data_IF_275821138806
#
_entry.id   IF_275821138806
#
_cell.length_a   1.000
_cell.length_b   1.000
_cell.length_c   1.000
_cell.angle_alpha   90.00
_cell.angle_beta   90.00
_cell.angle_gamma   90.00
#
_symmetry.space_group_name_H-M   'P 1'
#
loop_
_entity.id
_entity.type
_entity.pdbx_description
1 polymer ?
#
# COMPACT_ATOMS: atom_id res chain seq x y z
N UNK A 1 -3.38 11.49 -27.31
CA UNK A 1 -2.23 12.54 -27.72
C UNK A 1 -0.97 12.02 -27.41
N UNK A 2 0.27 12.10 -28.26
CA UNK A 2 1.83 12.15 -27.62
C UNK A 2 1.90 12.70 -26.63
N UNK A 3 2.71 12.40 -26.05
CA UNK A 3 3.36 12.84 -24.64
C UNK A 3 3.97 13.84 -24.95
N UNK A 4 4.33 14.67 -24.27
CA UNK A 4 5.10 15.28 -24.28
C UNK A 4 6.71 15.80 -23.67
N UNK A 5 7.17 14.63 -23.06
CA UNK A 5 8.13 14.59 -22.30
C UNK A 5 8.35 12.97 -21.82
N UNK A 6 7.69 12.69 -22.01
CA UNK A 6 7.49 10.33 -21.73
C UNK A 6 7.42 10.19 -22.48
N UNK A 7 8.62 9.11 -22.75
CA UNK A 7 9.02 8.33 -23.92
C UNK A 7 8.19 7.06 -23.81
N UNK A 8 7.50 6.66 -24.82
CA UNK A 8 7.23 5.42 -25.25
C UNK A 8 8.08 4.29 -25.96
N UNK A 9 8.44 3.46 -24.96
CA UNK A 9 9.12 2.37 -25.57
C UNK A 9 8.94 2.08 -26.82
N UNK A 10 9.94 2.15 -28.00
CA UNK A 10 9.72 1.36 -29.30
C UNK A 10 9.05 -0.11 -29.35
N UNK A 11 9.14 -1.10 -28.53
CA UNK A 11 8.57 -2.13 -28.28
C UNK A 11 7.46 -2.27 -26.84
N UNK A 12 7.02 -3.39 -26.87
CA UNK A 12 5.94 -4.10 -25.55
C UNK A 12 4.61 -3.68 -26.13
N UNK A 13 3.85 -4.09 -25.39
CA UNK A 13 2.26 -4.00 -25.74
C UNK A 13 1.60 -3.06 -24.10
N UNK A 14 0.68 -2.09 -24.38
CA UNK A 14 -0.67 -2.00 -23.39
C UNK A 14 -1.23 -3.22 -22.61
N UNK A 15 -1.42 -2.92 -21.30
CA UNK A 15 -1.99 -4.32 -20.41
C UNK A 15 -3.45 -3.30 -20.86
N UNK A 16 -4.33 -4.20 -20.70
CA UNK A 16 -5.74 -3.76 -20.72
C UNK A 16 -7.02 -4.55 -20.09
N UNK A 17 -7.86 -3.29 -19.54
CA UNK A 17 -8.78 -4.32 -18.37
C UNK A 17 -10.12 -4.95 -19.38
N UNK A 18 -10.63 -6.32 -19.14
CA UNK A 18 -12.00 -6.26 -19.61
C UNK A 18 -12.77 -5.92 -18.55
N UNK A 19 -14.12 -6.68 -19.20
CA UNK A 19 -15.16 -5.69 -18.51
C UNK A 19 -15.78 -6.48 -16.49
N UNK A 20 -14.62 -7.58 -16.67
CA UNK A 20 -15.21 -8.39 -15.38
C UNK A 20 -13.71 -7.71 -14.09
N UNK A 21 -13.02 -6.74 -15.00
CA UNK A 21 -11.09 -5.54 -14.42
C UNK A 21 -10.53 -7.19 -13.97
N UNK A 22 -10.38 -8.23 -15.13
CA UNK A 22 -9.55 -9.28 -15.50
C UNK A 22 -8.62 -8.21 -16.16
N UNK A 23 -7.13 -8.58 -16.24
CA UNK A 23 -6.57 -7.97 -17.53
C UNK A 23 -5.62 -8.89 -18.03
N UNK A 24 -5.74 -8.72 -19.57
CA UNK A 24 -4.93 -9.06 -20.40
C UNK A 24 -3.62 -8.35 -20.40
N UNK A 25 -2.62 -9.39 -20.02
CA UNK A 25 -0.96 -8.82 -20.24
C UNK A 25 -0.71 -9.98 -21.27
N UNK A 26 0.16 -8.80 -22.50
CA UNK A 26 1.08 -9.92 -22.82
C UNK A 26 2.31 -10.44 -22.20
N UNK A 27 3.60 -11.32 -22.96
CA UNK A 27 4.54 -11.43 -22.47
C UNK A 27 5.25 -10.41 -22.69
N UNK A 28 5.18 -9.33 -23.33
CA UNK A 28 5.89 -8.19 -23.07
C UNK A 28 5.52 -6.59 -22.95
N UNK A 29 4.65 -6.40 -21.30
CA UNK A 29 4.03 -5.62 -21.24
C UNK A 29 4.32 -4.11 -21.03
N UNK A 30 4.08 -2.83 -21.18
CA UNK A 30 4.66 -1.63 -21.15
C UNK A 30 4.54 -1.57 -19.40
N UNK A 31 5.06 -1.29 -18.65
CA UNK A 31 5.17 -0.71 -16.94
C UNK A 31 5.64 0.54 -17.01
N UNK A 32 4.64 1.67 -17.04
CA UNK A 32 5.40 3.05 -16.24
C UNK A 32 6.36 2.81 -14.95
N UNK A 33 7.20 3.65 -15.25
CA UNK A 33 7.94 3.43 -13.20
C UNK A 33 7.93 5.18 -12.87
N UNK A 34 7.64 5.46 -11.83
CA UNK A 34 8.56 6.59 -11.10
C UNK A 34 9.41 6.57 -10.28
N UNK A 35 10.17 7.12 -10.71
CA UNK A 35 11.88 6.74 -10.05
C UNK A 35 12.04 7.36 -8.65
N UNK A 36 11.12 8.13 -8.56
CA UNK A 36 10.79 8.43 -6.99
C UNK A 36 11.71 9.42 -6.51
N UNK A 37 11.38 10.55 -5.09
CA UNK A 37 12.50 11.43 -4.76
C UNK A 37 13.91 10.64 -3.59
N UNK A 38 14.75 11.51 -3.60
CA UNK A 38 15.45 11.11 -2.04
C UNK A 38 16.37 9.34 -2.49
N UNK A 39 15.72 8.78 -1.51
CA UNK A 39 16.40 7.04 -1.94
C UNK A 39 15.76 6.65 -3.03
N UNK A 40 15.06 7.40 -4.07
CA UNK A 40 14.20 6.90 -5.23
C UNK A 40 15.30 6.60 -6.01
N UNK A 41 16.46 7.24 -6.53
CA UNK A 41 17.32 7.19 -7.53
C UNK A 41 18.19 6.27 -6.99
N UNK A 42 17.97 5.30 -5.71
CA UNK A 42 19.04 3.96 -5.58
C UNK A 42 18.42 2.86 -5.81
N UNK A 43 17.08 2.87 -5.23
CA UNK A 43 16.30 1.43 -4.74
C UNK A 43 15.69 1.08 -6.07
N UNK A 44 15.15 2.42 -7.21
CA UNK A 44 14.39 1.79 -8.21
C UNK A 44 14.99 1.08 -9.29
N UNK A 45 16.35 1.96 -9.70
CA UNK A 45 17.30 1.11 -11.13
C UNK A 45 18.01 -0.54 -9.96
N UNK A 46 17.65 -0.37 -8.66
CA UNK A 46 17.98 -1.92 -8.11
C UNK A 46 16.90 -2.80 -8.14
N UNK A 47 15.36 -2.09 -8.31
CA UNK A 47 14.06 -3.22 -8.33
C UNK A 47 14.52 -3.20 -9.71
N UNK A 48 14.49 -2.37 -10.47
CA UNK A 48 14.84 -3.07 -12.38
C UNK A 48 15.27 -4.02 -12.48
N UNK A 49 16.72 -4.12 -12.10
CA UNK A 49 17.30 -5.26 -12.26
C UNK A 49 17.30 -6.97 -11.72
N UNK A 50 16.65 -6.13 -10.74
CA UNK A 50 16.19 -7.60 -9.90
C UNK A 50 15.19 -8.13 -10.69
N UNK A 51 13.93 -7.36 -11.00
CA UNK A 51 12.55 -7.76 -11.73
C UNK A 51 13.07 -8.53 -13.29
N UNK A 52 14.05 -7.67 -13.88
CA UNK A 52 14.24 -8.20 -15.05
C UNK A 52 15.14 -9.30 -14.89
N UNK A 53 15.78 -9.74 -14.07
CA UNK A 53 17.06 -10.94 -13.52
C UNK A 53 15.88 -11.83 -13.62
N UNK A 54 14.63 -11.65 -12.69
CA UNK A 54 13.93 -12.97 -12.24
C UNK A 54 12.97 -13.39 -13.11
N UNK A 55 12.45 -11.89 -13.73
CA UNK A 55 11.83 -12.73 -15.10
C UNK A 55 12.66 -13.32 -16.44
N UNK A 56 13.73 -12.88 -16.40
CA UNK A 56 14.73 -13.80 -17.37
C UNK A 56 14.55 -14.98 -17.30
N UNK A 57 15.14 -15.51 -15.66
CA UNK A 57 15.44 -16.82 -15.37
C UNK A 57 14.05 -17.24 -15.28
N UNK A 58 13.14 -17.09 -14.71
CA UNK A 58 11.61 -17.72 -15.03
C UNK A 58 11.16 -18.23 -16.36
N UNK A 59 12.07 -17.39 -17.38
CA UNK A 59 10.66 -17.47 -18.62
C UNK A 59 11.58 -17.39 -19.88
N UNK A 60 13.16 -17.62 -19.47
CA UNK A 60 14.27 -17.95 -20.56
C UNK A 60 14.17 -16.98 -21.79
N UNK A 61 13.70 -15.58 -21.17
CA UNK A 61 13.79 -14.73 -22.26
C UNK A 61 12.29 -14.59 -23.20
N UNK A 62 11.51 -15.56 -22.91
CA UNK A 62 9.73 -15.38 -23.81
C UNK A 62 9.22 -14.34 -23.02
N UNK A 63 9.66 -13.91 -21.83
CA UNK A 63 8.86 -12.45 -21.61
C UNK A 63 9.91 -11.37 -21.04
N UNK A 64 9.45 -10.29 -21.05
CA UNK A 64 10.10 -8.72 -21.31
C UNK A 64 9.38 -7.89 -20.49
N UNK A 65 9.55 -7.28 -19.43
CA UNK A 65 8.67 -6.09 -19.13
C UNK A 65 9.63 -4.71 -19.84
N UNK A 66 9.01 -3.89 -21.00
CA UNK A 66 9.43 -2.70 -21.36
C UNK A 66 8.80 -1.37 -20.34
N UNK A 67 10.03 -0.92 -19.73
CA UNK A 67 9.77 0.04 -18.64
C UNK A 67 9.66 1.41 -19.36
N UNK A 68 8.83 2.36 -18.69
CA UNK A 68 8.67 3.44 -19.54
C UNK A 68 8.54 4.46 -17.97
N UNK A 69 9.55 5.25 -18.01
CA UNK A 69 9.60 6.39 -17.24
C UNK A 69 8.66 7.40 -17.11
N UNK A 70 7.83 7.88 -15.92
CA UNK A 70 6.87 8.63 -16.14
C UNK A 70 7.52 9.64 -14.56
N UNK A 71 7.55 11.09 -14.64
CA UNK A 71 7.73 11.65 -14.12
C UNK A 71 6.73 12.06 -12.94
N UNK A 72 6.75 12.15 -11.65
CA UNK A 72 6.51 13.00 -10.11
C UNK A 72 7.54 13.56 -9.24
N UNK A 73 7.08 14.37 -8.38
CA UNK A 73 8.31 15.21 -7.35
C UNK A 73 9.15 15.87 -7.96
N UNK A 74 10.64 15.56 -7.18
CA UNK A 74 11.46 16.73 -7.46
C UNK A 74 12.21 16.42 -9.36
N UNK A 75 11.70 15.25 -9.65
CA UNK A 75 12.49 14.94 -10.89
C UNK A 75 11.57 15.62 -12.05
N UNK A 76 10.15 15.26 -11.77
CA UNK A 76 9.00 16.56 -12.37
C UNK A 76 9.22 17.89 -12.23
N UNK A 77 9.96 18.72 -11.57
CA UNK A 77 9.89 19.91 -11.61
C UNK A 77 10.97 20.45 -12.33
N UNK A 78 11.82 19.79 -12.56
CA UNK A 78 13.28 20.40 -13.40
C UNK A 78 12.53 19.66 -14.72
N UNK A 79 11.70 19.11 -15.47
CA UNK A 79 11.58 18.59 -16.42
C UNK A 79 10.48 19.58 -16.83
N UNK A 80 9.01 19.77 -16.05
CA UNK A 80 8.11 20.86 -16.63
C UNK A 80 8.17 21.50 -15.74
N UNK A 81 8.96 22.37 -15.46
CA UNK A 81 8.98 23.87 -14.39
C UNK A 81 9.11 23.99 -12.40
N UNK A 82 9.18 24.71 -12.38
CA UNK A 82 9.85 24.63 -10.90
C UNK A 82 8.22 24.59 -9.98
N UNK A 83 6.67 24.48 -10.73
CA UNK A 83 5.89 23.70 -9.62
C UNK A 83 4.66 23.14 -10.49
N UNK A 84 5.48 22.00 -11.30
CA UNK A 84 4.88 21.17 -11.63
C UNK A 84 5.38 19.77 -10.92
N UNK A 85 4.54 19.48 -9.64
CA UNK A 85 5.48 18.34 -9.10
C UNK A 85 4.62 17.02 -9.35
N UNK A 86 3.25 17.33 -10.46
CA UNK A 86 2.50 15.79 -11.07
C UNK A 86 1.89 16.67 -12.56
N UNK A 87 2.90 15.76 -13.00
CA UNK A 87 2.33 16.14 -14.87
C UNK A 87 1.06 15.78 -15.04
N UNK A 88 -0.04 16.02 -15.75
CA UNK A 88 -1.08 15.69 -16.45
C UNK A 88 -0.51 14.47 -17.01
N UNK A 89 -0.05 14.73 -17.47
CA UNK A 89 0.59 13.22 -18.29
C UNK A 89 0.94 12.08 -17.98
N UNK A 90 1.82 12.35 -16.73
CA UNK A 90 2.09 11.11 -15.74
C UNK A 90 0.51 10.37 -15.30
N UNK A 91 -0.43 11.11 -14.96
CA UNK A 91 -1.47 11.03 -14.62
C UNK A 91 -2.44 10.10 -15.51
N UNK A 92 -2.19 10.98 -17.06
CA UNK A 92 -2.78 10.21 -18.20
C UNK A 92 -2.32 8.69 -18.55
N UNK A 93 -0.63 8.90 -18.39
CA UNK A 93 -0.04 7.63 -18.75
C UNK A 93 -0.16 6.44 -17.95
N UNK A 94 -0.32 6.25 -16.38
CA UNK A 94 -1.14 5.33 -15.46
C UNK A 94 -2.28 5.31 -15.63
N UNK A 95 -2.98 6.18 -16.02
CA UNK A 95 -4.25 5.51 -16.06
C UNK A 95 -4.60 4.68 -17.94
N UNK A 96 -4.17 5.02 -19.01
CA UNK A 96 -3.60 4.27 -19.75
C UNK A 96 -2.95 2.83 -20.08
N UNK A 97 -1.85 3.00 -19.26
CA UNK A 97 -0.88 1.70 -19.10
C UNK A 97 -1.43 0.54 -17.84
N UNK A 98 -2.23 1.22 -16.92
CA UNK A 98 -3.33 0.79 -16.09
C UNK A 98 -2.38 -0.07 -15.08
N UNK A 99 -1.33 -1.24 -15.21
CA UNK A 99 -0.54 -1.30 -14.08
C UNK A 99 1.31 -0.39 -14.15
N UNK A 100 1.27 0.03 -12.50
CA UNK A 100 2.49 0.72 -12.50
C UNK A 100 3.39 1.00 -11.49
N UNK A 101 4.51 0.86 -11.55
CA UNK A 101 5.53 1.27 -9.51
C UNK A 101 5.87 2.25 -9.62
N UNK A 102 6.43 2.97 -8.33
CA UNK A 102 7.05 3.96 -8.19
C UNK A 102 7.38 3.79 -6.85
N UNK A 103 8.78 4.64 -6.88
CA UNK A 103 9.62 4.83 -5.62
C UNK A 103 9.03 6.17 -4.49
N UNK A 104 9.51 6.28 -3.69
CA UNK A 104 9.25 7.13 -2.42
C UNK A 104 8.92 8.54 -3.27
N UNK A 105 7.94 9.54 -2.91
CA UNK A 105 7.98 10.94 -3.11
C UNK A 105 7.81 11.54 -2.06
N UNK A 106 9.25 12.62 -2.37
CA UNK A 106 8.26 14.25 -1.86
C UNK A 106 7.13 14.57 -1.22
N UNK A 107 6.55 14.99 -0.11
CA UNK A 107 5.72 15.75 0.05
C UNK A 107 6.36 17.40 -0.04
N UNK A 108 5.77 18.09 -0.82
CA UNK A 108 6.34 19.32 -0.79
C UNK A 108 5.90 20.26 0.50
N UNK A 109 6.87 21.41 0.47
CA UNK A 109 6.96 22.35 2.05
C UNK A 109 5.97 23.52 1.33
N UNK A 110 5.08 23.81 1.67
CA UNK A 110 4.26 25.02 0.83
C UNK A 110 3.52 24.77 -0.49
N UNK A 111 3.04 25.55 -1.24
CA UNK A 111 2.24 25.50 -2.67
C UNK A 111 0.94 24.80 -2.61
N UNK A 112 0.09 24.60 -1.85
CA UNK A 112 -1.18 23.63 -1.65
C UNK A 112 -1.47 22.66 -2.13
N UNK A 113 -0.26 21.49 -2.71
CA UNK A 113 -0.38 20.34 -1.89
C UNK A 113 0.48 19.85 -1.21
N UNK A 114 -0.70 19.18 -0.81
CA UNK A 114 -0.69 18.25 0.89
C UNK A 114 0.59 17.13 0.41
N UNK A 115 0.29 16.46 -0.45
CA UNK A 115 1.01 15.15 -0.67
C UNK A 115 0.88 14.73 -1.50
N UNK A 116 1.87 14.02 -2.63
CA UNK A 116 2.09 13.90 -4.01
C UNK A 116 1.22 12.17 -3.81
N UNK A 117 1.75 11.60 -3.38
CA UNK A 117 0.74 9.79 -2.70
C UNK A 117 -0.31 10.50 -3.08
N UNK A 118 -1.34 11.09 -1.41
CA UNK A 118 -2.45 11.07 -1.91
C UNK A 118 -3.27 12.11 -2.82
N UNK A 119 -2.34 13.05 -3.28
CA UNK A 119 -3.01 13.28 -5.01
C UNK A 119 -3.51 11.97 -6.04
N UNK A 120 -2.21 11.14 -6.12
CA UNK A 120 -2.17 10.18 -6.99
C UNK A 120 -2.87 9.28 -6.81
N UNK A 121 -3.46 9.21 -5.33
CA UNK A 121 -4.77 7.99 -4.81
C UNK A 121 -6.33 8.43 -5.08
N UNK A 122 -6.06 10.18 -5.07
CA UNK A 122 -7.40 10.71 -5.21
C UNK A 122 -7.89 11.11 -6.87
N UNK A 123 -6.60 11.32 -7.57
CA UNK A 123 -6.87 12.11 -8.87
C UNK A 123 -7.04 9.98 -10.11
N UNK A 124 -6.21 9.08 -9.38
CA UNK A 124 -6.36 7.86 -9.91
C UNK A 124 -7.67 6.76 -9.37
N UNK A 125 -8.32 7.67 -8.28
CA UNK A 125 -9.19 6.68 -7.14
C UNK A 125 -8.91 5.54 -7.03
N UNK A 126 -7.47 5.91 -6.54
CA UNK A 126 -6.66 3.94 -5.67
C UNK A 126 -7.03 3.82 -4.15
N UNK A 127 -8.71 3.48 -4.39
CA UNK A 127 -9.27 3.56 -3.08
C UNK A 127 -9.22 2.26 -2.67
N UNK A 128 -8.10 1.26 -2.61
CA UNK A 128 -7.61 0.07 -1.63
C UNK A 128 -5.83 0.62 -1.84
N UNK A 129 -5.68 0.69 -0.38
CA UNK A 129 -3.66 0.52 0.19
C UNK A 129 -3.93 -0.92 0.58
N UNK A 130 -3.10 -1.38 -0.19
CA UNK A 130 -2.83 -3.32 -0.30
C UNK A 130 -1.60 -3.26 0.13
N UNK A 131 -1.11 -3.78 1.58
CA UNK A 131 0.25 -3.82 2.22
C UNK A 131 0.26 -5.14 2.58
N UNK A 132 0.51 -6.09 2.76
CA UNK A 132 1.32 -7.67 2.86
C UNK A 132 2.19 -7.09 3.88
N UNK A 133 2.14 -7.65 5.10
CA UNK A 133 2.94 -8.16 6.18
C UNK A 133 3.02 -9.59 6.65
N UNK A 134 4.71 -10.22 6.11
CA UNK A 134 4.99 -11.33 6.71
C UNK A 134 6.38 -11.02 7.10
N UNK A 135 6.72 -12.18 7.80
CA UNK A 135 8.16 -12.67 7.59
C UNK A 135 8.80 -13.62 7.26
N UNK A 136 10.51 -12.77 7.02
CA UNK A 136 11.13 -13.43 6.05
C UNK A 136 12.32 -14.19 7.35
N UNK A 137 12.34 -15.59 7.52
CA UNK A 137 13.35 -16.58 8.37
C UNK A 137 14.43 -16.21 8.51
N UNK A 138 14.89 -15.65 9.45
CA UNK A 138 16.29 -14.73 9.97
C UNK A 138 16.33 -13.04 9.82
N UNK A 139 15.13 -12.82 9.43
CA UNK A 139 15.51 -11.34 9.72
C UNK A 139 14.84 -11.09 11.59
N UNK A 140 15.95 -9.59 11.91
CA UNK A 140 15.71 -9.36 13.31
C UNK A 140 14.57 -8.97 13.34
N UNK A 141 13.66 -9.45 14.40
CA UNK A 141 12.49 -8.98 15.09
C UNK A 141 12.33 -9.00 16.92
N UNK A 142 11.37 -7.60 17.26
CA UNK A 142 11.11 -8.07 18.38
C UNK A 142 9.71 -8.56 18.76
N UNK A 143 9.44 -9.41 17.74
CA UNK A 143 8.64 -10.96 18.36
C UNK A 143 9.40 -11.95 18.96
N UNK A 144 8.88 -12.18 19.90
CA UNK A 144 9.29 -13.60 19.88
C UNK A 144 8.55 -14.79 18.70
N UNK A 145 7.82 -14.83 18.53
CA UNK A 145 7.48 -15.78 17.15
C UNK A 145 6.79 -14.81 15.81
N UNK A 146 7.96 -14.28 15.07
CA UNK A 146 7.28 -13.89 14.56
C UNK A 146 7.06 -14.00 13.52
N UNK A 147 7.04 -15.47 12.96
CA UNK A 147 6.45 -16.34 11.96
C UNK A 147 5.17 -16.89 11.52
N UNK A 148 4.29 -16.27 13.08
CA UNK A 148 3.11 -16.25 13.54
C UNK A 148 2.59 -14.57 12.35
N UNK A 149 3.28 -13.82 12.30
CA UNK A 149 2.77 -12.65 11.40
C UNK A 149 2.18 -12.98 9.84
N UNK A 150 1.22 -13.31 9.62
CA UNK A 150 1.22 -12.86 8.05
C UNK A 150 -0.39 -13.04 7.66
N UNK A 151 -0.50 -11.32 7.60
CA UNK A 151 -1.37 -10.24 7.40
C UNK A 151 -1.70 -9.68 6.46
N UNK A 152 -2.93 -9.29 5.49
CA UNK A 152 -2.83 -8.41 4.53
C UNK A 152 -3.73 -7.28 5.12
N UNK A 153 -3.21 -6.05 4.69
CA UNK A 153 -3.81 -4.77 5.11
C UNK A 153 -4.48 -4.33 3.67
N UNK A 154 -6.33 -4.32 4.19
CA UNK A 154 -6.35 -3.81 3.26
C UNK A 154 -6.98 -2.04 3.42
N UNK A 155 -6.53 -1.06 3.78
CA UNK A 155 -6.66 0.49 4.19
C UNK A 155 -7.23 1.17 3.05
N UNK A 156 -8.44 2.22 3.44
CA UNK A 156 -9.05 2.53 2.34
C UNK A 156 -8.16 3.54 2.65
N UNK A 157 -8.64 4.04 1.34
CA UNK A 157 -7.17 5.26 0.85
C UNK A 157 -7.77 6.18 -0.11
N UNK A 158 -8.89 7.03 0.63
CA UNK A 158 -9.43 7.84 -0.43
C UNK A 158 -10.67 8.94 0.47
N UNK A 159 -10.61 8.83 1.62
CA UNK A 159 -11.42 9.42 2.50
C UNK A 159 -10.78 9.19 3.99
N UNK A 160 -11.86 9.49 4.90
CA UNK A 160 -11.00 9.73 6.35
C UNK A 160 -10.20 11.15 6.60
N UNK A 161 -9.50 11.27 7.38
CA UNK A 161 -8.86 12.79 7.69
C UNK A 161 -8.14 13.02 6.31
N UNK A 162 -7.68 11.73 5.55
CA UNK A 162 -6.95 12.04 4.51
C UNK A 162 -7.37 12.79 3.68
N UNK A 163 -8.76 13.21 3.34
CA UNK A 163 -9.38 14.29 3.01
C UNK A 163 -8.76 15.64 2.79
N UNK A 164 -8.37 15.60 3.90
CA UNK A 164 -7.56 17.12 3.82
C UNK A 164 -8.50 18.18 4.43
N UNK A 165 -9.72 17.80 5.06
CA UNK A 165 -10.58 18.92 5.35
C UNK A 165 -10.53 19.40 6.31
N UNK A 166 -9.57 20.42 6.58
CA UNK A 166 -9.47 21.00 8.18
C UNK A 166 -9.25 22.64 8.11
N UNK A 167 -9.37 23.58 9.08
CA UNK A 167 -8.92 25.10 8.94
C UNK A 167 -8.28 24.89 10.30
N UNK A 168 -7.27 25.90 9.96
CA UNK A 168 -6.33 26.63 11.12
C UNK A 168 -7.08 26.76 12.18
N UNK A 169 -6.76 26.80 13.50
CA UNK A 169 -7.12 28.32 14.54
C UNK A 169 -7.01 29.18 14.82
N UNK A 170 -7.85 29.92 14.88
CA UNK A 170 -8.02 31.48 14.64
C UNK A 170 -8.67 31.62 12.62
N UNK A 171 -8.31 31.14 12.02
CA UNK A 171 -8.96 31.30 10.91
C UNK A 171 -10.14 31.82 10.82
N UNK A 172 -10.17 32.55 9.72
CA UNK A 172 -11.60 33.22 9.54
C UNK A 172 -12.63 32.21 9.27
N UNK A 173 -11.98 31.31 8.54
CA UNK A 173 -12.92 29.55 8.05
C UNK A 173 -13.33 29.15 9.29
N UNK A 174 -12.29 28.92 10.28
CA UNK A 174 -12.39 27.84 11.36
C UNK A 174 -13.40 28.50 12.26
N UNK A 175 -13.45 29.86 12.26
CA UNK A 175 -14.65 30.75 12.88
C UNK A 175 -15.80 30.25 12.95
N UNK A 176 -16.12 30.55 11.18
CA UNK A 176 -17.33 30.46 10.60
C UNK A 176 -17.64 29.00 10.83
N UNK A 177 -17.12 27.18 11.28
CA UNK A 177 -17.19 26.44 11.25
C UNK A 177 -17.68 26.59 12.68
N UNK A 178 -17.17 27.33 13.57
CA UNK A 178 -17.56 27.03 14.83
C UNK A 178 -18.42 27.57 15.20
N UNK A 179 -18.91 29.08 14.89
CA UNK A 179 -20.09 29.36 14.82
C UNK A 179 -21.44 28.58 14.07
N UNK A 180 -20.87 27.80 13.08
CA UNK A 180 -22.29 27.26 12.35
C UNK A 180 -22.12 26.14 13.39
N UNK A 181 -21.39 25.02 13.70
CA UNK A 181 -21.48 23.88 14.43
C UNK A 181 -22.10 24.18 16.26
N UNK A 182 -22.11 25.47 16.69
CA UNK A 182 -22.35 26.07 17.80
C UNK A 182 -24.01 26.46 17.27
N UNK A 183 -24.12 27.60 16.70
CA UNK A 183 -25.79 28.10 16.67
C UNK A 183 -26.67 27.20 16.01
N UNK A 184 -26.09 26.35 14.84
CA UNK A 184 -27.00 25.91 13.75
C UNK A 184 -27.30 24.48 14.35
N UNK A 185 -25.85 23.80 14.86
CA UNK A 185 -26.29 22.09 15.33
C UNK A 185 -26.15 21.86 16.79
N UNK A 186 -25.90 22.94 17.45
CA UNK A 186 -26.05 23.07 18.65
C UNK A 186 -25.05 22.49 19.65
N UNK A 187 -24.03 22.31 18.66
CA UNK A 187 -22.84 21.51 19.27
C UNK A 187 -22.14 22.55 20.57
N UNK A 188 -22.23 21.85 22.17
CA UNK A 188 -21.77 22.83 23.31
C UNK A 188 -20.10 22.03 23.30
N UNK A 189 -19.69 21.62 22.90
CA UNK A 189 -18.75 20.75 23.29
C UNK A 189 -17.17 20.64 22.74
N UNK A 190 -17.05 22.10 21.57
CA UNK A 190 -15.77 22.60 21.41
C UNK A 190 -15.84 23.54 22.74
N UNK A 191 -14.62 23.41 23.48
CA UNK A 191 -14.24 23.82 25.04
C UNK A 191 -13.58 24.53 24.46
N UNK A 192 -12.84 24.99 23.47
CA UNK A 192 -12.14 26.31 23.57
C UNK A 192 -12.06 27.52 21.93
N UNK A 193 -13.50 27.56 21.83
CA UNK A 193 -13.61 27.82 20.02
C UNK A 193 -12.96 29.31 19.94
N UNK A 194 -12.43 30.29 20.52
CA UNK A 194 -11.08 30.86 19.95
C UNK A 194 -9.39 30.64 19.79
N UNK A 195 -9.52 29.24 19.97
CA UNK A 195 -8.20 28.66 19.76
C UNK A 195 -8.36 26.97 19.03
N UNK A 196 -9.57 26.72 18.93
CA UNK A 196 -9.44 25.81 18.20
C UNK A 196 -9.42 25.05 16.47
N UNK A 197 -8.26 24.36 16.16
CA UNK A 197 -8.88 24.18 14.87
C UNK A 197 -9.59 23.09 14.97
N UNK A 198 -10.16 22.61 13.43
CA UNK A 198 -11.14 21.65 13.09
C UNK A 198 -10.73 21.05 12.22
N UNK A 199 -10.68 19.52 11.58
CA UNK A 199 -10.88 18.57 11.11
C UNK A 199 -12.12 18.26 10.77
N UNK A 200 -12.88 17.69 9.36
CA UNK A 200 -13.67 16.46 9.38
C UNK A 200 -13.00 15.17 8.58
N UNK A 201 -13.94 14.25 8.87
CA UNK A 201 -13.61 12.42 9.10
C UNK A 201 -15.03 12.02 8.32
N UNK A 202 -14.52 12.51 6.58
CA UNK A 202 -15.87 11.55 5.80
C UNK A 202 -15.63 10.32 6.12
N UNK A 203 -16.63 9.45 5.87
CA UNK A 203 -16.81 7.94 5.90
C UNK A 203 -18.08 7.50 5.27
N UNK A 204 -17.72 7.33 3.79
CA UNK A 204 -19.35 6.89 3.17
C UNK A 204 -19.45 5.36 3.50
N UNK A 205 -20.27 5.10 2.88
CA UNK A 205 -21.04 3.98 2.89
C UNK A 205 -20.45 2.98 1.51
N UNK A 206 -20.52 3.90 0.47
CA UNK A 206 -19.81 3.40 -0.73
C UNK A 206 -18.10 3.18 -0.93
N UNK A 207 -17.59 3.98 -0.29
CA UNK A 207 -16.25 3.92 0.65
C UNK A 207 -15.60 2.54 1.09
N UNK A 208 -16.67 2.11 1.91
CA UNK A 208 -16.93 1.08 2.89
C UNK A 208 -17.00 -0.33 2.25
N UNK A 209 -18.17 -0.60 1.12
CA UNK A 209 -18.40 -1.38 0.37
C UNK A 209 -17.22 -1.97 -0.67
N UNK A 210 -16.91 -0.55 -1.14
CA UNK A 210 -16.04 -1.08 -2.30
C UNK A 210 -14.77 -1.87 -1.41
N UNK A 211 -14.17 -1.27 -0.43
CA UNK A 211 -12.74 -1.58 -0.02
C UNK A 211 -12.84 -3.06 0.75
N UNK A 212 -14.42 -3.05 1.77
CA UNK A 212 -14.81 -4.61 2.04
C UNK A 212 -14.74 -5.32 1.06
N UNK A 213 -15.37 -4.76 -0.08
CA UNK A 213 -15.22 -6.35 -0.93
C UNK A 213 -13.95 -6.89 -1.41
N UNK A 214 -13.25 -6.25 -1.59
CA UNK A 214 -11.90 -6.34 -2.72
C UNK A 214 -10.88 -6.99 -1.25
N UNK A 215 -11.44 -6.75 0.43
CA UNK A 215 -10.88 -7.45 1.39
C UNK A 215 -11.19 -8.94 1.25
N UNK A 216 -12.91 -9.47 1.38
CA UNK A 216 -13.49 -10.55 1.10
C UNK A 216 -13.01 -11.40 -0.26
N UNK A 217 -12.96 -10.75 -1.47
CA UNK A 217 -12.77 -11.26 -2.65
C UNK A 217 -11.22 -11.64 -2.47
N UNK A 218 -10.50 -10.99 -1.98
CA UNK A 218 -8.79 -11.21 -1.44
C UNK A 218 -9.13 -12.79 -0.98
N UNK A 219 -9.76 -12.72 0.14
CA UNK A 219 -9.94 -13.82 0.94
C UNK A 219 -9.81 -14.83 0.14
N UNK A 220 -11.23 -15.24 -0.19
CA UNK A 220 -11.40 -16.08 -1.13
C UNK A 220 -10.79 -16.50 -1.96
N UNK A 221 -9.86 -15.72 -2.62
CA UNK A 221 -9.21 -15.73 -4.20
C UNK A 221 -7.67 -16.34 -3.55
N UNK A 222 -7.32 -16.21 -2.39
CA UNK A 222 -6.01 -16.57 -1.77
C UNK A 222 -6.12 -17.33 -0.47
N UNK A 223 -7.47 -17.99 -0.49
CA UNK A 223 -7.85 -19.25 0.74
C UNK A 223 -7.68 -18.42 1.87
N UNK A 224 -7.54 -17.44 2.89
CA UNK A 224 -7.42 -16.55 3.57
C UNK A 224 -8.59 -17.07 4.62
N UNK A 225 -8.51 -16.93 5.68
CA UNK A 225 -9.00 -17.65 7.17
C UNK A 225 -9.91 -16.65 7.45
N UNK A 226 -9.90 -15.46 7.78
CA UNK A 226 -10.91 -14.59 8.14
C UNK A 226 -10.46 -13.16 7.85
N UNK A 227 -11.55 -12.08 7.29
CA UNK A 227 -11.44 -10.91 7.70
C UNK A 227 -11.72 -10.14 8.46
N UNK A 228 -11.20 -9.23 9.66
CA UNK A 228 -11.04 -8.97 10.54
C UNK A 228 -11.40 -6.72 9.96
N UNK A 229 -12.33 -6.74 10.62
CA UNK A 229 -12.55 -5.06 10.66
C UNK A 229 -12.26 -4.27 11.75
N UNK A 230 -11.26 -3.43 11.75
CA UNK A 230 -10.62 -2.63 12.65
C UNK A 230 -10.99 -1.04 12.59
N UNK A 231 -11.42 -1.11 13.73
CA UNK A 231 -12.53 0.61 13.82
C UNK A 231 -12.49 1.18 15.28
N UNK A 232 -12.51 2.49 15.62
CA UNK A 232 -12.79 2.70 17.05
C UNK A 232 -14.47 3.50 17.25
N UNK A 233 -15.37 2.44 17.00
CA UNK A 233 -16.71 2.50 17.09
C UNK A 233 -17.40 2.51 17.92
N UNK A 234 -16.68 2.31 19.17
CA UNK A 234 -17.26 2.51 20.32
C UNK A 234 -17.55 4.08 21.24
N UNK A 235 -16.61 5.23 20.17
CA UNK A 235 -16.03 6.02 20.44
C UNK A 235 -16.91 7.13 19.03
N UNK A 236 -16.14 6.68 17.76
CA UNK A 236 -16.46 7.85 16.68
C UNK A 236 -17.57 6.52 16.05
N UNK A 237 -19.06 6.85 16.63
CA UNK A 237 -20.50 5.84 16.28
C UNK A 237 -20.67 5.43 14.76
N UNK A 238 -20.78 6.97 14.01
CA UNK A 238 -21.25 7.21 12.70
C UNK A 238 -20.60 7.09 11.84
N UNK A 239 -19.19 6.84 12.27
CA UNK A 239 -17.99 6.64 11.19
C UNK A 239 -17.66 5.33 11.05
N UNK A 240 -16.67 5.51 12.20
CA UNK A 240 -16.04 4.01 12.43
C UNK A 240 -17.01 3.02 12.96
N UNK A 241 -18.18 3.22 13.68
CA UNK A 241 -18.97 2.43 13.89
C UNK A 241 -19.73 2.27 12.18
N UNK A 242 -19.93 3.25 11.80
CA UNK A 242 -20.73 2.71 10.82
C UNK A 242 -19.91 2.04 9.29
N UNK A 243 -18.60 2.09 9.46
CA UNK A 243 -17.72 1.20 8.63
C UNK A 243 -17.90 0.01 8.89
N UNK A 244 -17.87 -0.42 10.50
CA UNK A 244 -17.88 -1.98 11.01
C UNK A 244 -19.66 -2.52 10.12
N UNK A 245 -20.43 -1.75 10.72
CA UNK A 245 -21.88 -2.44 10.44
C UNK A 245 -22.22 -2.14 9.02
N UNK A 246 -21.77 -1.32 8.25
CA UNK A 246 -21.67 -1.71 6.22
C UNK A 246 -20.91 -2.76 5.64
N UNK A 247 -19.45 -2.75 6.89
CA UNK A 247 -18.91 -4.44 6.37
C UNK A 247 -19.76 -5.52 6.54
N UNK A 248 -20.48 -5.65 7.73
CA UNK A 248 -21.15 -6.65 8.08
C UNK A 248 -22.18 -6.82 7.17
N UNK A 249 -23.08 -5.46 6.59
CA UNK A 249 -24.16 -5.76 5.94
C UNK A 249 -23.78 -6.08 4.05
N UNK A 250 -22.34 -5.63 3.61
CA UNK A 250 -22.01 -6.07 2.56
C UNK A 250 -21.65 -7.97 2.69
N UNK A 251 -20.85 -8.19 3.54
CA UNK A 251 -20.10 -9.84 3.92
C UNK A 251 -21.53 -10.51 3.58
N UNK A 252 -23.15 -9.94 4.51
CA UNK A 252 -24.26 -10.82 4.44
C UNK A 252 -24.93 -10.89 2.91
N UNK A 253 -25.13 -9.39 2.16
CA UNK A 253 -25.81 -9.03 1.05
C UNK A 253 -24.90 -9.65 -0.09
N UNK A 254 -23.74 -9.58 0.15
CA UNK A 254 -23.28 -9.99 -1.38
C UNK A 254 -22.40 -11.21 -1.75
N UNK A 255 -21.97 -12.05 0.08
CA UNK A 255 -21.49 -13.26 0.34
C UNK A 255 -22.08 -14.18 0.72
N UNK A 256 -22.86 -13.96 1.01
CA UNK A 256 -23.88 -14.86 1.74
C UNK A 256 -23.41 -15.09 3.57
N UNK A 257 -22.57 -14.04 4.20
CA UNK A 257 -22.36 -14.73 5.44
C UNK A 257 -22.92 -14.76 6.70
N UNK A 258 -23.33 -15.35 7.22
CA UNK A 258 -24.37 -16.10 8.23
C UNK A 258 -23.22 -15.77 9.89
N UNK A 259 -24.71 -15.43 10.31
CA UNK A 259 -24.15 -15.23 12.02
C UNK A 259 -23.45 -16.16 12.65
N UNK A 260 -22.52 -16.11 13.50
CA UNK A 260 -22.38 -17.37 14.00
C UNK A 260 -22.48 -16.73 15.75
N UNK A 261 -23.19 -18.08 16.30
CA UNK A 261 -23.60 -17.88 17.86
C UNK A 261 -24.61 -16.71 17.97
N UNK A 262 -25.61 -16.29 17.37
CA UNK A 262 -25.96 -15.18 17.29
C UNK A 262 -25.60 -13.44 17.04
N UNK A 263 -24.14 -13.62 16.50
CA UNK A 263 -23.63 -12.58 15.98
C UNK A 263 -22.83 -11.71 17.30
N UNK A 264 -22.38 -10.87 16.69
CA UNK A 264 -22.11 -10.07 15.87
C UNK A 264 -21.11 -10.38 14.81
N UNK A 265 -20.25 -11.56 14.68
CA UNK A 265 -19.44 -12.14 13.71
C UNK A 265 -20.27 -13.11 13.09
N UNK A 266 -19.50 -12.91 11.57
CA UNK A 266 -20.01 -14.07 10.59
C UNK A 266 -19.27 -14.69 10.17
N UNK A 267 -19.58 -15.62 9.42
CA UNK A 267 -19.10 -17.05 8.75
C UNK A 267 -19.70 -16.83 7.42
N UNK A 268 -18.58 -17.15 5.90
CA UNK A 268 -18.92 -17.71 5.00
C UNK A 268 -18.21 -19.14 4.26
N UNK A 269 -18.94 -19.81 3.41
CA UNK A 269 -17.89 -20.58 2.74
C UNK A 269 -16.90 -20.04 1.64
N UNK A 270 -15.88 -20.15 1.51
CA UNK A 270 -15.13 -20.14 0.12
C UNK A 270 -15.81 -20.90 -0.77
N UNK A 271 -16.26 -20.22 -2.17
CA UNK A 271 -16.89 -21.22 -3.14
C UNK A 271 -15.82 -21.89 -3.65
N UNK A 272 -14.34 -21.47 -3.87
CA UNK A 272 -13.50 -22.45 -4.77
C UNK A 272 -13.14 -23.76 -3.85
N UNK A 273 -13.12 -23.39 -2.18
CA UNK A 273 -12.11 -24.17 -1.37
C UNK A 273 -12.82 -25.13 -0.47
N UNK A 274 -14.29 -24.25 -0.19
CA UNK A 274 -15.26 -24.81 0.48
C UNK A 274 -14.66 -24.22 2.08
N UNK A 275 -13.81 -23.85 2.45
CA UNK A 275 -13.10 -23.92 3.55
C UNK A 275 -13.94 -22.48 4.60
N UNK A 276 -14.09 -22.64 5.73
CA UNK A 276 -13.97 -21.31 6.17
C UNK A 276 -13.86 -19.83 6.72
N UNK A 277 -14.64 -19.10 6.25
CA UNK A 277 -14.12 -17.78 6.16
C UNK A 277 -14.76 -16.98 7.27
N UNK A 278 -14.11 -16.40 8.67
CA UNK A 278 -14.64 -15.61 9.33
C UNK A 278 -14.43 -14.14 8.90
N UNK A 279 -15.85 -13.66 8.76
CA UNK A 279 -15.40 -12.07 9.10
C UNK A 279 -15.68 -11.27 10.36
N UNK A 280 -15.23 -11.06 11.05
CA UNK A 280 -14.89 -10.35 12.64
C UNK A 280 -14.53 -8.98 12.52
N UNK A 281 -14.67 -8.43 13.74
CA UNK A 281 -14.48 -6.82 13.59
C UNK A 281 -13.78 -7.02 15.07
N UNK A 282 -12.86 -5.55 15.52
CA UNK A 282 -12.16 -5.28 16.66
C UNK A 282 -11.87 -3.95 16.89
N UNK A 283 -12.01 -3.57 17.96
CA UNK A 283 -11.44 -1.90 18.58
C UNK A 283 -10.18 -2.09 18.15
N UNK A 284 -9.62 -0.68 17.15
CA UNK A 284 -8.22 -0.63 17.05
C UNK A 284 -7.06 -0.80 18.19
N UNK A 285 -7.02 0.38 19.41
CA UNK A 285 -6.60 0.08 20.67
C UNK A 285 -6.42 -1.14 20.98
N UNK A 286 -7.70 -2.45 21.10
CA UNK A 286 -7.22 -3.89 21.11
C UNK A 286 -6.45 -4.54 20.35
N UNK A 287 -6.81 -4.21 19.19
CA UNK A 287 -5.98 -5.10 18.15
C UNK A 287 -4.24 -4.56 18.07
N UNK A 288 -4.22 -3.37 18.44
CA UNK A 288 -2.74 -2.93 18.52
C UNK A 288 -2.71 -3.95 19.54
N UNK A 289 -2.67 -4.44 20.26
CA UNK A 289 -2.56 -5.25 21.41
C UNK A 289 -2.20 -6.62 20.90
N UNK A 290 -3.80 -7.05 20.44
CA UNK A 290 -3.89 -8.39 19.58
C UNK A 290 -2.88 -8.85 18.84
N UNK A 291 -2.10 -7.98 18.00
CA UNK A 291 -1.14 -8.20 16.79
C UNK A 291 0.16 -8.73 17.44
N UNK A 292 0.04 -8.08 19.08
CA UNK A 292 1.68 -8.55 19.42
C UNK A 292 1.46 -9.82 19.98
N UNK A 293 0.19 -9.93 20.68
CA UNK A 293 0.52 -11.37 21.83
C UNK A 293 -0.54 -12.68 21.08
N UNK A 294 -1.06 -12.54 19.76
CA UNK A 294 -2.36 -13.64 19.04
C UNK A 294 -2.18 -12.91 17.77
N UNK A 295 -1.04 -12.96 16.80
CA UNK A 295 -0.63 -12.72 15.48
C UNK A 295 -1.02 -13.83 15.24
N UNK A 296 -1.55 -14.88 15.37
CA UNK A 296 -1.82 -15.64 14.58
C UNK A 296 -3.59 -15.97 14.29
N UNK A 297 -4.24 -15.19 15.00
CA UNK A 297 -5.63 -14.66 15.13
C UNK A 297 -6.30 -13.90 14.16
N UNK A 298 -5.05 -13.04 12.97
CA UNK A 298 -5.74 -12.44 12.16
C UNK A 298 -5.05 -12.59 10.86
N UNK A 299 -5.75 -12.21 9.67
CA UNK A 299 -5.61 -12.88 8.57
C UNK A 299 -5.61 -11.52 7.49
N UNK A 300 -6.72 -11.59 6.59
CA UNK A 300 -7.00 -10.33 6.38
C UNK A 300 -7.53 -8.97 6.89
N UNK A 301 -7.07 -7.61 7.14
CA UNK A 301 -8.15 -6.75 7.74
C UNK A 301 -8.17 -5.49 6.44
N UNK A 302 -9.36 -5.17 7.05
CA UNK A 302 -9.64 -3.68 6.57
C UNK A 302 -10.09 -2.89 7.66
N UNK A 303 -9.56 -1.70 6.98
CA UNK A 303 -9.76 -0.36 8.05
C UNK A 303 -9.55 1.09 7.42
N UNK A 304 -10.25 1.77 8.03
CA UNK A 304 -10.42 3.56 7.21
C UNK A 304 -8.78 3.61 7.44
N UNK A 305 -8.81 5.03 6.68
CA UNK A 305 -7.38 5.40 5.82
C UNK A 305 -5.74 5.44 7.31
N UNK A 306 -6.39 6.28 8.34
CA UNK A 306 -5.73 6.58 9.50
C UNK A 306 -5.08 5.42 10.21
N UNK A 307 -6.51 4.30 10.63
CA UNK A 307 -5.86 3.46 11.39
C UNK A 307 -5.18 2.33 10.39
N UNK A 308 -5.34 1.97 9.06
CA UNK A 308 -4.83 1.63 8.20
C UNK A 308 -3.15 1.75 7.86
N UNK A 309 -2.64 3.38 8.18
CA UNK A 309 -1.74 3.76 8.03
C UNK A 309 -0.40 3.41 9.82
N UNK A 310 -1.60 3.57 10.61
CA UNK A 310 -0.47 3.51 12.00
C UNK A 310 -0.33 1.66 11.82
N UNK A 311 -1.67 1.23 11.54
CA UNK A 311 -1.43 -0.74 11.56
C UNK A 311 -0.66 -0.85 10.81
N UNK A 312 -0.09 -0.46 9.34
CA UNK A 312 0.97 -0.87 8.49
C UNK A 312 1.96 -0.84 8.99
N UNK A 313 2.06 0.09 9.47
CA UNK A 313 3.88 0.61 9.79
C UNK A 313 4.49 -0.41 11.28
N UNK A 314 3.36 -0.46 12.16
CA UNK A 314 3.77 -1.35 13.55
C UNK A 314 3.37 -2.52 12.87
N UNK A 315 2.69 -3.31 12.18
CA UNK A 315 2.96 -4.92 11.87
C UNK A 315 4.27 -4.62 10.48
N UNK A 316 4.86 -4.02 9.78
CA UNK A 316 6.34 -3.53 9.45
C UNK A 316 6.86 -4.00 10.46
N UNK A 317 7.23 -3.22 11.63
CA UNK A 317 8.43 -3.42 12.38
C UNK A 317 8.00 -4.67 13.65
N UNK A 318 7.04 -5.58 13.47
CA UNK A 318 7.22 -6.45 14.07
C UNK A 318 7.90 -7.68 13.25
N UNK A 319 8.15 -7.46 11.58
CA UNK A 319 8.49 -8.54 10.71
C UNK A 319 9.92 -7.84 10.38
N UNK A 320 10.72 -6.90 10.56
CA UNK A 320 11.84 -6.47 10.13
C UNK A 320 12.22 -5.14 9.60
N UNK A 321 10.44 -4.47 9.87
CA UNK A 321 10.48 -2.58 9.38
C UNK A 321 10.31 -2.51 8.03
N UNK A 322 10.14 -1.46 7.53
CA UNK A 322 9.51 -0.61 6.60
C UNK A 322 10.46 -1.09 5.43
N UNK A 323 11.59 -1.17 5.55
CA UNK A 323 12.54 -1.52 4.60
C UNK A 323 12.70 -2.50 3.65
N UNK A 324 11.24 -3.89 4.03
CA UNK A 324 11.33 -4.50 3.65
C UNK A 324 9.52 -4.92 3.49
N UNK A 325 8.46 -3.88 3.46
CA UNK A 325 7.21 -3.90 3.34
C UNK A 325 6.83 -3.28 2.30
N UNK A 326 5.93 -4.29 1.47
CA UNK A 326 5.89 -4.11 0.68
C UNK A 326 4.41 -3.04 0.28
N UNK A 327 4.13 -2.38 -0.63
CA UNK A 327 2.58 -1.80 -0.82
C UNK A 327 2.16 -1.45 -2.35
N UNK A 328 0.54 -1.56 -2.85
CA UNK A 328 0.10 -1.21 -4.06
C UNK A 328 -1.40 -0.41 -3.38
N UNK A 329 -1.30 0.54 -4.18
CA UNK A 329 -2.42 1.47 -4.32
C UNK A 329 -3.38 0.75 -5.52
N UNK A 330 -5.25 0.72 -5.37
CA UNK A 330 -5.35 -0.24 -6.26
C UNK A 330 -7.13 0.73 -6.21
N UNK A 331 -7.74 0.83 -7.18
CA UNK A 331 -8.83 0.51 -8.13
C UNK A 331 -9.48 -0.44 -8.53
N UNK A 332 -10.50 -0.35 -9.13
CA UNK A 332 -10.85 -1.77 -10.14
C UNK A 332 -10.12 -2.09 -11.29
N UNK A 333 -9.67 -1.06 -11.81
CA UNK A 333 -8.52 -1.17 -13.03
C UNK A 333 -7.55 -0.67 -13.13
N UNK A 334 -7.23 0.34 -12.25
CA UNK A 334 -5.47 0.41 -12.39
C UNK A 334 -4.74 0.14 -10.72
N UNK A 335 -3.90 -0.15 -10.90
CA UNK A 335 -2.95 -0.60 -9.91
C UNK A 335 -1.69 0.04 -10.16
N UNK A 336 -1.23 0.57 -9.16
CA UNK A 336 0.17 1.37 -8.76
C UNK A 336 0.99 0.84 -7.47
N UNK A 337 2.11 0.14 -7.60
CA UNK A 337 2.99 -0.68 -6.51
C UNK A 337 3.98 0.19 -6.05
N UNK A 338 3.96 0.32 -4.97
CA UNK A 338 4.83 1.49 -3.91
C UNK A 338 6.14 1.26 -3.15
N UNK A 339 7.24 1.43 -2.95
CA UNK A 339 7.80 1.39 -2.01
C UNK A 339 7.07 1.94 -0.73
N UNK A 340 6.66 1.48 0.45
CA UNK A 340 5.75 2.12 1.38
C UNK A 340 6.88 3.16 2.09
N UNK A 341 8.01 3.39 2.72
CA UNK A 341 8.92 3.96 3.11
C UNK A 341 9.17 5.52 2.42
N UNK A 342 9.44 6.27 3.28
CA UNK A 342 9.71 7.83 3.07
C UNK A 342 10.65 7.89 1.80
N UNK A 343 11.35 9.13 1.24
CA UNK A 343 12.15 9.69 0.84
C UNK A 343 13.54 9.66 0.93
N UNK A 344 13.71 9.83 2.64
CA UNK A 344 15.17 10.23 3.38
C UNK A 344 16.16 10.58 2.95
N UNK A 345 16.17 11.83 2.55
CA UNK A 345 16.76 12.42 1.67
C UNK A 345 18.35 12.23 1.90
N UNK A 346 18.81 12.48 3.38
CA UNK A 346 20.03 12.36 3.77
C UNK A 346 20.79 11.27 3.42
N UNK A 347 20.05 10.22 2.95
CA UNK A 347 20.50 8.87 2.07
C UNK A 347 20.89 8.80 0.80
N UNK A 348 20.44 9.94 -0.02
CA UNK A 348 19.80 9.64 -1.34
C UNK A 348 21.26 9.54 -1.99
N UNK A 349 21.22 9.19 -3.20
CA UNK A 349 22.69 8.71 -4.06
C UNK A 349 24.03 8.12 -2.86
N UNK A 350 23.70 7.50 -1.98
CA UNK A 350 24.63 7.11 -1.22
C UNK A 350 25.13 5.48 -1.22
N UNK A 351 24.20 4.77 -2.19
CA UNK A 351 24.06 3.54 -2.49
C UNK A 351 23.50 2.67 -1.14
N UNK A 352 22.86 3.06 -0.05
CA UNK A 352 23.26 2.43 1.61
C UNK A 352 21.96 1.86 1.86
N UNK A 353 20.87 2.47 1.94
CA UNK A 353 19.39 2.11 2.13
C UNK A 353 19.06 0.40 1.34
N UNK A 354 18.14 -0.11 1.92
CA UNK A 354 17.60 -1.27 1.91
C UNK A 354 16.58 -1.16 0.51
N UNK A 355 16.47 -1.74 -0.47
CA UNK A 355 15.74 -1.40 -1.65
C UNK A 355 14.17 -2.71 -1.56
N UNK A 356 14.31 -3.36 -0.41
CA UNK A 356 13.24 -4.56 -0.59
C UNK A 356 11.85 -4.46 -0.65
N UNK A 357 12.05 -3.14 0.21
CA UNK A 357 10.42 -2.40 0.01
C UNK A 357 9.96 -2.47 -1.60
N UNK A 358 10.88 -1.75 -2.14
CA UNK A 358 10.26 -1.91 -3.74
C UNK A 358 10.39 -2.80 -4.38
N UNK A 359 11.48 -3.53 -4.40
CA UNK A 359 11.88 -5.00 -4.64
C UNK A 359 10.78 -6.15 -4.52
N UNK A 360 9.72 -6.33 -3.11
CA UNK A 360 8.69 -6.37 -3.01
C UNK A 360 7.33 -6.02 -3.30
N UNK A 361 7.23 -4.76 -3.81
CA UNK A 361 5.96 -4.66 -4.22
C UNK A 361 6.02 -4.45 -5.78
N UNK A 362 7.63 -5.01 -6.34
CA UNK A 362 7.50 -5.68 -7.56
C UNK A 362 7.28 -6.97 -8.01
N UNK A 363 7.43 -7.51 -6.93
CA UNK A 363 7.33 -8.86 -6.86
C UNK A 363 5.33 -9.10 -6.13
N UNK A 364 4.63 -8.12 -6.10
CA UNK A 364 3.51 -8.28 -5.99
C UNK A 364 2.90 -7.91 -7.51
N UNK A 365 3.41 -6.79 -8.21
CA UNK A 365 3.54 -6.33 -9.40
C UNK A 365 3.04 -7.71 -10.43
N UNK A 366 4.71 -8.50 -10.42
CA UNK A 366 4.50 -9.82 -11.11
C UNK A 366 3.29 -10.57 -10.80
N UNK A 367 2.52 -10.49 -9.53
CA UNK A 367 1.56 -11.50 -9.22
C UNK A 367 0.49 -11.19 -10.00
N UNK A 368 0.35 -9.88 -9.75
CA UNK A 368 -0.80 -9.25 -10.34
C UNK A 368 -1.32 -9.19 -11.86
N UNK A 369 0.15 -8.97 -12.28
CA UNK A 369 0.22 -9.88 -13.76
C UNK A 369 0.17 -11.28 -14.28
N UNK A 370 -0.01 -12.16 -13.17
CA UNK A 370 -0.09 -13.43 -13.52
C UNK A 370 1.22 -14.17 -13.83
N UNK A 371 2.46 -13.37 -13.49
CA UNK A 371 3.86 -13.77 -13.34
C UNK A 371 4.76 -14.26 -12.19
N UNK A 372 3.69 -15.43 -11.74
CA UNK A 372 4.06 -15.69 -10.73
C UNK A 372 5.25 -16.87 -10.66
N UNK A 373 5.71 -17.43 -11.10
CA UNK A 373 7.49 -18.16 -11.33
C UNK A 373 8.35 -16.98 -11.07
N UNK A 374 8.35 -16.07 -11.65
CA UNK A 374 9.37 -14.50 -11.15
C UNK A 374 9.03 -14.28 -10.05
N UNK A 375 7.94 -13.51 -9.55
CA UNK A 375 7.65 -13.50 -8.54
C UNK A 375 8.33 -14.86 -7.42
N UNK A 376 7.78 -16.26 -7.24
CA UNK A 376 8.44 -16.97 -6.23
C UNK A 376 9.71 -16.53 -6.15
N UNK A 377 10.21 -16.78 -7.56
CA UNK A 377 11.79 -16.04 -7.43
C UNK A 377 12.44 -15.18 -6.82
N UNK A 378 11.92 -14.15 -6.61
CA UNK A 378 12.07 -13.01 -5.78
C UNK A 378 11.91 -13.59 -4.59
N UNK A 379 10.68 -14.48 -3.92
CA UNK A 379 10.46 -14.63 -2.99
C UNK A 379 11.94 -14.88 -2.08
N UNK A 380 12.19 -16.52 -2.87
CA UNK A 380 13.23 -17.34 -2.39
C UNK A 380 14.21 -16.45 -2.34
N UNK A 381 14.54 -15.93 -3.37
CA UNK A 381 15.85 -15.02 -3.38
C UNK A 381 16.22 -14.37 -2.21
N UNK A 382 15.06 -13.59 -1.96
CA UNK A 382 15.12 -13.04 -0.68
C UNK A 382 15.06 -13.59 0.68
N UNK A 383 14.58 -14.44 0.89
CA UNK A 383 15.04 -15.89 1.50
C UNK A 383 16.64 -15.93 2.09
N UNK A 384 17.03 -16.61 0.76
CA UNK A 384 18.20 -17.15 0.81
C UNK A 384 18.99 -15.94 1.17
N UNK A 385 19.33 -15.06 0.69
CA UNK A 385 19.89 -13.67 0.96
C UNK A 385 20.11 -12.97 2.71
N UNK A 386 18.66 -13.30 2.57
CA UNK A 386 19.00 -13.27 4.38
C UNK A 386 19.29 -14.34 5.25
N UNK A 387 19.51 -15.30 4.74
CA UNK A 387 19.37 -16.37 5.35
C UNK A 387 21.34 -16.25 5.36
N UNK A 388 21.61 -16.16 4.25
CA UNK A 388 23.15 -15.99 4.08
C UNK A 388 23.78 -15.38 4.64
N UNK A 389 23.04 -14.21 5.34
CA UNK A 389 23.62 -13.04 6.00
C UNK A 389 23.60 -11.75 5.56
N UNK A 390 23.50 -11.52 4.37
CA UNK A 390 24.14 -10.57 3.58
C UNK A 390 23.12 -9.37 3.20
N UNK A 391 23.02 -8.16 3.89
CA UNK A 391 21.68 -8.02 4.18
C UNK A 391 22.07 -6.51 4.44
N UNK A 392 21.50 -5.68 3.89
CA UNK A 392 21.67 -3.81 4.16
C UNK A 392 21.92 -3.88 5.79
N UNK A 393 22.24 -2.35 5.81
CA UNK A 393 23.01 -1.46 7.01
C UNK A 393 21.74 -2.04 8.47
N UNK A 394 20.57 -1.97 8.06
CA UNK A 394 19.14 -2.32 9.01
C UNK A 394 19.64 -3.28 9.05
N UNK A 395 19.60 -4.51 8.68
CA UNK A 395 19.37 -5.59 9.02
C UNK A 395 20.87 -6.07 9.90
N UNK A 396 21.45 -5.83 8.72
CA UNK A 396 23.41 -5.88 9.42
C UNK A 396 23.83 -5.79 11.12
N UNK A 397 23.29 -4.02 11.13
CA UNK A 397 23.28 -3.74 12.89
C UNK A 397 22.99 -4.83 13.61
N UNK A 398 22.32 -5.20 13.68
CA UNK A 398 20.79 -6.28 14.37
C UNK A 398 21.50 -7.82 14.56
N UNK A 399 22.22 -8.08 13.43
CA UNK A 399 22.31 -9.29 12.96
C UNK A 399 23.66 -9.96 13.22
N UNK A 400 24.10 -10.60 14.41
CA UNK A 400 25.48 -11.03 14.61
C UNK A 400 25.81 -11.79 13.41
N UNK A 401 26.85 -11.46 13.20
CA UNK A 401 27.86 -12.38 11.96
C UNK A 401 27.81 -11.82 10.63
N UNK A 402 26.32 -11.19 10.17
CA UNK A 402 26.08 -10.34 9.14
C UNK A 402 27.36 -9.75 8.04
N UNK A 403 27.49 -9.94 7.13
CA UNK A 403 28.14 -9.23 6.50
C UNK A 403 27.08 -7.75 5.33
N UNK A 404 27.74 -6.60 6.03
CA UNK A 404 26.70 -5.07 5.52
C UNK A 404 26.91 -5.62 4.11
N UNK A 405 25.55 -5.46 3.21
CA UNK A 405 25.94 -4.65 1.81
C UNK A 405 25.77 -3.26 1.23
N UNK A 406 26.04 -2.79 0.38
CA UNK A 406 25.46 -1.97 -0.02
C UNK A 406 23.87 -2.42 -0.81
N UNK A 407 22.88 -1.13 -1.08
CA UNK A 407 21.48 -1.27 -1.82
C UNK A 407 21.64 -1.96 -2.91
N UNK A 408 23.08 -1.33 -3.95
CA UNK A 408 23.03 -2.51 -5.11
C UNK A 408 23.71 -3.33 -4.68
N UNK A 409 24.45 -3.63 -3.75
CA UNK A 409 24.98 -4.75 -3.44
C UNK A 409 24.21 -6.00 -3.27
N UNK A 410 23.11 -5.58 -2.73
CA UNK A 410 21.93 -6.62 -2.27
C UNK A 410 20.79 -6.97 -3.35
N UNK A 411 20.98 -5.77 -4.02
CA UNK A 411 20.18 -6.46 -6.08
C UNK A 411 21.70 -7.27 -5.81
N UNK A 412 22.74 -7.23 -6.36
CA UNK A 412 23.25 -8.18 -7.08
C UNK A 412 23.30 -9.72 -6.09
N UNK A 413 23.26 -9.84 -4.84
CA UNK A 413 22.88 -10.54 -3.98
C UNK A 413 21.82 -11.62 -4.27
N UNK A 414 20.46 -10.97 -4.27
CA UNK A 414 19.29 -11.41 -4.77
C UNK A 414 19.27 -12.18 -6.37
N UNK A 415 19.99 -11.29 -6.91
CA UNK A 415 20.30 -11.72 -8.87
C UNK A 415 21.00 -12.94 -8.33
N UNK A 416 22.17 -13.18 -7.81
CA UNK A 416 23.03 -14.26 -7.48
C UNK A 416 22.17 -15.63 -6.70
N UNK A 417 21.02 -15.44 -6.47
CA UNK A 417 20.36 -16.24 -5.90
C UNK A 417 19.15 -16.56 -6.26
N UNK A 418 19.05 -16.15 -7.61
CA UNK A 418 17.79 -16.54 -8.72
C UNK A 418 18.08 -18.17 -8.74
#
# INVERSE_FOLDING_TARGET
MPYQHIKVPTGGDKITVNADYSLNVSDQPIIPYIEGDGTGVDITPVMIKVVDAAVEKAYGGKKQIHWMEVFAGEKATRIYGPDVWLPEETLAAVKEYVVSIKGPLTTPVGGGIRSLNVALRQELDLYVCLRPVRYFKGVPSPMREPEKTDMVIFRENSEDIYAGIEWAAGSEQAKKVIHFLREEMGVKKIRFPETSALGVKPVSREGTDRLVRKALQYAIDNDRRSLTLVHKGNIMKFTEGAFRDWGYALAQKEFGAELVDGGPWMKLKNPKTGTDIVVKDVIADAFLQQILLRPAEYDVIATLNLNGDYISDALAAQVGGIGIAPGANMSDSVAMFEATHGTAPKYAGKDYVNPGSEILSAEMMLRHLGWTEAADAIINAMEASILQKRVTYDFARLMEGATQVSCSGFGQVLIGNL
#
